data_IF_295378117041
#
_entry.id   IF_295378117041
#
_cell.length_a   1.000
_cell.length_b   1.000
_cell.length_c   1.000
_cell.angle_alpha   90.00
_cell.angle_beta   90.00
_cell.angle_gamma   90.00
#
_symmetry.space_group_name_H-M   'P 1'
#
loop_
_entity.id
_entity.type
_entity.pdbx_description
1 polymer ?
#
# COMPACT_ATOMS: atom_id res chain seq x y z
N UNK A 1 20.68 8.96 24.21
CA UNK A 1 21.33 10.01 24.02
C UNK A 1 21.10 10.95 23.23
N UNK A 2 20.99 12.38 23.39
CA UNK A 2 20.23 13.41 22.76
C UNK A 2 21.76 14.18 22.08
N UNK A 3 21.41 14.69 21.06
CA UNK A 3 22.27 15.47 20.05
C UNK A 3 23.30 16.28 20.91
N UNK A 4 22.76 17.08 22.31
CA UNK A 4 23.44 17.79 23.21
C UNK A 4 24.09 17.00 24.07
N UNK A 5 24.47 15.91 23.98
CA UNK A 5 24.95 14.91 24.64
C UNK A 5 23.84 14.47 26.41
N UNK A 6 23.09 14.93 26.28
CA UNK A 6 21.96 14.94 27.10
C UNK A 6 21.48 13.46 27.04
N UNK A 7 21.23 12.30 27.88
CA UNK A 7 20.59 10.99 28.17
C UNK A 7 19.46 10.86 29.09
N UNK A 8 19.23 9.60 28.80
CA UNK A 8 17.61 9.42 29.48
C UNK A 8 17.96 7.63 29.63
N UNK A 9 17.45 7.39 31.44
CA UNK A 9 17.29 6.27 31.94
C UNK A 9 15.90 5.85 31.81
N UNK A 10 15.24 5.04 31.26
CA UNK A 10 14.00 4.59 30.77
C UNK A 10 13.51 3.48 31.34
N UNK A 11 12.74 3.28 32.77
CA UNK A 11 12.15 2.39 33.43
C UNK A 11 11.26 1.99 33.06
N UNK A 12 10.74 0.86 33.24
CA UNK A 12 9.05 0.70 32.96
C UNK A 12 7.85 1.76 33.63
N UNK A 13 8.18 2.10 34.54
CA UNK A 13 6.72 3.46 35.31
C UNK A 13 8.07 4.80 34.97
N UNK A 14 8.83 4.99 34.87
CA UNK A 14 9.64 6.17 35.12
C UNK A 14 10.86 6.37 33.54
N UNK A 15 10.91 7.72 33.61
CA UNK A 15 12.03 8.38 33.01
C UNK A 15 13.05 9.69 33.31
N UNK A 16 14.19 9.15 33.72
CA UNK A 16 14.78 9.89 34.30
C UNK A 16 15.85 10.76 33.76
N UNK A 17 16.00 11.88 33.79
CA UNK A 17 17.02 12.65 32.58
C UNK A 17 18.18 13.33 33.17
N UNK A 18 18.90 13.36 32.78
CA UNK A 18 20.95 13.81 33.08
C UNK A 18 21.03 14.48 31.96
N UNK A 19 22.19 15.79 32.15
CA UNK A 19 22.60 16.39 31.62
C UNK A 19 24.24 16.01 30.55
N UNK A 20 25.02 16.09 29.96
CA UNK A 20 26.42 15.75 29.31
C UNK A 20 26.96 15.27 30.34
N UNK A 21 27.04 16.07 31.41
CA UNK A 21 27.60 15.52 32.64
C UNK A 21 27.24 15.01 33.64
N UNK A 22 26.27 14.20 33.77
CA UNK A 22 25.36 13.21 34.54
C UNK A 22 24.69 13.84 35.35
N UNK A 23 24.64 15.00 35.60
CA UNK A 23 23.40 15.78 36.43
C UNK A 23 22.28 15.35 35.90
N UNK A 24 21.75 14.94 37.17
CA UNK A 24 19.91 14.73 37.25
C UNK A 24 19.36 16.12 37.03
N UNK A 25 18.72 16.34 36.11
CA UNK A 25 18.02 17.00 35.60
C UNK A 25 16.27 16.79 35.98
N UNK A 26 15.97 16.17 35.48
CA UNK A 26 14.45 15.55 36.17
C UNK A 26 14.09 14.23 35.79
N UNK A 27 12.56 13.85 36.69
CA UNK A 27 12.11 12.84 36.51
C UNK A 27 10.77 12.79 35.83
N UNK A 28 10.15 11.90 34.97
CA UNK A 28 8.61 11.93 35.14
C UNK A 28 8.15 10.26 35.18
N UNK A 29 7.65 10.15 36.19
CA UNK A 29 7.29 9.11 36.92
C UNK A 29 5.83 8.74 36.61
N UNK A 30 4.90 7.68 36.55
CA UNK A 30 3.36 6.99 36.49
C UNK A 30 3.30 6.54 35.28
N UNK A 31 4.21 6.14 34.65
CA UNK A 31 4.41 5.76 33.21
C UNK A 31 4.20 4.56 33.28
N UNK A 32 3.66 3.94 32.24
CA UNK A 32 3.44 2.46 31.36
C UNK A 32 4.01 1.96 30.29
N UNK A 33 5.32 1.57 29.96
CA UNK A 33 6.08 0.81 29.26
C UNK A 33 6.50 2.23 27.98
N UNK A 34 7.30 3.25 28.74
CA UNK A 34 7.61 4.67 28.60
C UNK A 34 9.07 4.41 27.34
N UNK A 35 8.90 5.19 26.30
CA UNK A 35 9.59 5.18 25.51
C UNK A 35 10.32 6.17 25.14
N UNK A 36 11.24 6.95 24.60
CA UNK A 36 11.88 8.07 24.52
C UNK A 36 12.16 8.41 23.35
N UNK A 37 11.91 9.52 22.80
CA UNK A 37 12.27 10.00 21.35
C UNK A 37 13.15 11.51 21.46
N UNK A 38 13.92 11.88 20.41
CA UNK A 38 14.75 13.02 21.04
C UNK A 38 13.79 13.65 20.14
N UNK A 39 14.04 14.82 20.80
CA UNK A 39 13.54 16.23 20.24
C UNK A 39 14.45 17.28 19.95
N UNK A 40 14.27 18.15 19.67
CA UNK A 40 15.18 19.58 19.33
C UNK A 40 15.76 20.07 20.79
N UNK A 41 16.56 20.91 20.43
CA UNK A 41 17.36 22.03 21.74
C UNK A 41 16.86 21.17 23.27
N UNK A 42 17.68 20.18 23.38
CA UNK A 42 17.68 19.35 24.32
C UNK A 42 16.34 18.61 25.11
N UNK A 43 15.26 18.91 23.82
CA UNK A 43 13.72 18.53 24.67
C UNK A 43 13.94 17.22 24.05
N UNK A 44 13.09 16.12 24.33
CA UNK A 44 12.70 15.17 24.12
C UNK A 44 11.25 14.86 24.34
N UNK A 45 10.38 13.65 23.82
CA UNK A 45 9.45 13.02 23.94
C UNK A 45 9.35 11.85 24.73
N UNK A 46 8.42 11.46 25.66
CA UNK A 46 7.88 10.22 26.21
C UNK A 46 6.93 9.62 25.50
N UNK A 47 7.04 8.38 24.89
CA UNK A 47 5.65 7.89 24.41
C UNK A 47 5.20 6.66 25.90
N UNK A 48 4.27 7.05 26.15
CA UNK A 48 3.53 6.02 27.21
C UNK A 48 2.14 5.24 26.50
N UNK A 49 2.06 4.45 27.11
CA UNK A 49 0.88 3.26 26.87
C UNK A 49 -0.78 4.93 27.34
N UNK A 50 -0.56 5.68 26.86
CA UNK A 50 -2.20 6.09 27.21
C UNK A 50 -1.69 7.81 26.51
N UNK A 51 -0.67 8.42 26.90
CA UNK A 51 -0.12 9.59 26.87
C UNK A 51 1.51 9.74 25.88
N UNK A 52 0.83 11.18 25.33
CA UNK A 52 2.23 11.62 24.72
C UNK A 52 2.90 13.11 25.67
N UNK A 53 4.29 12.92 26.30
CA UNK A 53 4.44 13.71 26.61
C UNK A 53 5.82 14.69 25.91
N UNK A 54 5.33 15.82 25.79
CA UNK A 54 6.83 16.51 25.33
C UNK A 54 7.59 17.09 26.88
N UNK A 55 8.50 16.75 26.47
CA UNK A 55 9.43 17.11 28.02
C UNK A 55 10.88 18.32 27.80
N UNK A 56 10.61 18.87 28.52
CA UNK A 56 11.93 19.87 28.21
C UNK A 56 13.67 19.59 28.20
N UNK A 57 14.57 20.94 28.15
CA UNK A 57 16.03 20.60 28.58
C UNK A 57 16.14 20.64 30.02
N UNK A 58 15.30 20.99 30.76
CA UNK A 58 15.23 21.20 32.34
C UNK A 58 14.47 20.01 33.07
N UNK A 59 14.11 18.80 32.05
CA UNK A 59 13.60 17.62 32.47
C UNK A 59 11.77 17.53 33.15
N UNK A 60 11.20 19.17 32.43
CA UNK A 60 10.28 19.32 33.15
C UNK A 60 9.59 18.76 31.94
N UNK A 61 8.26 18.12 32.33
CA UNK A 61 6.66 18.67 30.62
C UNK A 61 6.64 19.46 30.51
N UNK A 62 6.51 19.72 29.34
CA UNK A 62 6.03 21.02 28.56
C UNK A 62 4.51 20.80 28.26
N UNK A 63 4.57 19.82 27.24
CA UNK A 63 3.03 19.22 26.86
C UNK A 63 2.82 17.97 27.37
N UNK A 64 1.35 17.54 27.20
CA UNK A 64 1.08 16.35 27.46
C UNK A 64 -0.44 15.98 26.45
N UNK A 65 -0.08 15.07 25.60
CA UNK A 65 -1.34 14.90 24.81
C UNK A 65 -1.89 13.04 25.60
N UNK A 66 -3.52 12.95 26.00
CA UNK A 66 -3.69 11.75 26.21
C UNK A 66 -4.34 11.09 25.08
N UNK A 67 -3.80 9.94 24.89
CA UNK A 67 -3.86 8.68 23.36
C UNK A 67 -5.14 7.74 23.99
N UNK A 68 -5.54 7.44 22.95
CA UNK A 68 -6.20 5.40 23.36
C UNK A 68 -4.77 4.42 22.89
N UNK A 69 -4.29 4.51 23.68
CA UNK A 69 -3.47 3.59 24.13
C UNK A 69 -2.05 3.81 23.71
N UNK A 70 -1.06 3.51 23.12
CA UNK A 70 0.69 4.41 22.73
C UNK A 70 0.06 5.19 21.36
N UNK A 71 0.46 6.20 21.27
CA UNK A 71 0.31 7.15 20.36
C UNK A 71 2.02 7.20 19.49
N UNK A 72 2.18 7.90 18.27
CA UNK A 72 3.12 8.01 17.23
C UNK A 72 3.37 9.91 17.66
N UNK A 73 4.94 10.09 17.76
CA UNK A 73 5.42 11.07 17.35
C UNK A 73 5.95 11.35 16.00
N UNK A 74 5.10 12.73 15.02
CA UNK A 74 6.10 12.43 14.16
C UNK A 74 7.19 14.29 14.15
N UNK A 75 7.96 14.26 13.83
CA UNK A 75 8.98 15.54 13.70
C UNK A 75 8.52 15.98 12.14
N UNK A 76 8.77 17.39 11.92
CA UNK A 76 8.55 18.28 11.12
C UNK A 76 9.66 18.99 10.39
N UNK A 77 10.31 19.50 9.13
CA UNK A 77 11.51 20.21 9.03
C UNK A 77 11.84 21.22 9.46
N UNK A 78 10.85 21.87 10.33
CA UNK A 78 10.98 22.88 10.88
C UNK A 78 11.13 22.91 12.43
N UNK A 79 11.04 21.93 12.94
CA UNK A 79 10.95 21.75 14.17
C UNK A 79 9.51 21.45 15.07
N UNK A 80 8.59 21.39 13.97
CA UNK A 80 7.04 21.30 14.33
C UNK A 80 7.02 19.77 14.50
N UNK A 81 5.90 19.42 15.62
CA UNK A 81 5.61 18.08 16.15
C UNK A 81 4.45 17.88 15.98
N UNK A 82 4.18 16.07 15.52
CA UNK A 82 2.69 16.09 15.27
C UNK A 82 2.55 14.53 16.72
N UNK A 83 1.13 14.84 17.50
CA UNK A 83 1.44 13.71 18.31
C UNK A 83 0.09 13.07 17.22
N UNK A 84 0.31 11.98 17.22
CA UNK A 84 -0.55 10.97 15.94
C UNK A 84 -1.15 10.08 16.81
N UNK A 85 -2.37 10.12 17.33
CA UNK A 85 -3.51 9.20 17.93
C UNK A 85 -4.52 8.12 17.48
N UNK A 86 -5.10 7.21 18.00
CA UNK A 86 -6.09 6.63 17.07
C UNK A 86 -7.50 7.28 15.94
N UNK A 87 -7.33 8.21 17.06
CA UNK A 87 -8.79 9.27 16.40
C UNK A 87 -8.71 10.85 16.41
N UNK A 88 -7.34 10.82 16.71
CA UNK A 88 -6.83 12.53 16.75
C UNK A 88 -5.25 12.84 16.42
N UNK A 89 -5.06 14.17 15.82
CA UNK A 89 -3.79 14.48 15.52
C UNK A 89 -3.22 16.14 16.46
N UNK A 90 -2.62 15.83 17.20
CA UNK A 90 -2.41 17.45 18.09
C UNK A 90 -1.07 17.58 17.40
N UNK A 91 -1.17 19.10 16.94
CA UNK A 91 0.35 20.04 16.02
C UNK A 91 0.97 20.67 17.38
N UNK A 92 2.31 20.69 17.18
CA UNK A 92 2.68 21.66 18.22
C UNK A 92 4.11 22.13 17.74
N UNK A 93 3.83 23.54 17.62
CA UNK A 93 5.67 24.33 17.21
C UNK A 93 6.58 23.77 18.42
N UNK A 94 7.82 24.19 17.67
CA UNK A 94 9.49 23.42 17.60
C UNK A 94 9.56 24.43 19.62
N UNK A 95 8.94 24.59 19.86
CA UNK A 95 8.66 25.15 21.22
C UNK A 95 8.30 24.44 22.30
N UNK A 96 7.18 23.83 21.93
CA UNK A 96 6.16 22.61 22.58
C UNK A 96 4.56 23.68 22.68
N UNK A 97 4.28 24.16 22.59
CA UNK A 97 3.17 25.09 22.42
C UNK A 97 2.15 24.36 21.02
N UNK A 98 1.37 24.03 21.58
CA UNK A 98 -0.38 23.43 20.92
C UNK A 98 -0.93 24.37 19.81
N UNK A 99 -0.63 24.23 18.43
CA UNK A 99 -1.22 25.04 17.92
C UNK A 99 -2.55 24.28 17.44
N UNK A 100 -2.58 23.12 17.34
CA UNK A 100 -4.47 22.84 17.16
C UNK A 100 -4.20 20.93 17.41
N UNK A 101 -6.05 20.74 17.41
CA UNK A 101 -5.89 19.11 17.36
C UNK A 101 -7.21 18.96 16.52
N UNK A 102 -6.63 17.78 15.89
CA UNK A 102 -8.21 17.37 14.94
C UNK A 102 -8.47 15.76 15.49
N UNK A 103 -10.10 15.70 15.45
CA UNK A 103 -10.48 14.71 16.40
C UNK A 103 -11.53 14.16 15.24
N UNK A 104 -11.70 13.25 15.53
CA UNK A 104 -12.93 11.98 14.55
C UNK A 104 -11.94 11.49 13.44
N UNK A 105 -11.30 11.39 13.94
CA UNK A 105 -10.20 11.16 12.72
C UNK A 105 -10.41 9.24 12.65
N UNK A 106 -10.09 8.02 11.38
CA UNK A 106 -10.13 6.92 11.82
C UNK A 106 -8.59 6.41 11.18
N UNK A 107 -7.82 5.95 12.14
CA UNK A 107 -6.48 5.27 11.47
C UNK A 107 -5.78 6.80 11.08
N UNK A 108 -5.67 7.80 11.28
CA UNK A 108 -4.52 8.92 11.14
C UNK A 108 -3.19 8.28 10.68
N UNK A 109 -2.76 9.18 9.46
CA UNK A 109 -1.46 9.26 9.45
C UNK A 109 -0.91 10.72 8.93
N UNK A 110 0.44 11.08 9.57
CA UNK A 110 0.59 12.43 8.95
C UNK A 110 1.83 12.48 7.88
N UNK A 111 1.19 13.16 6.68
CA UNK A 111 2.87 13.23 5.65
C UNK A 111 3.31 14.86 6.16
N UNK A 112 4.66 14.60 6.57
CA UNK A 112 4.90 16.23 6.55
C UNK A 112 5.21 16.99 5.41
N UNK A 113 5.22 18.27 5.57
CA UNK A 113 5.56 18.80 4.25
C UNK A 113 6.67 20.38 4.91
N UNK A 114 7.22 20.96 3.83
CA UNK A 114 7.87 22.08 4.52
C UNK A 114 7.37 23.37 4.60
N UNK A 115 8.44 24.14 5.38
CA UNK A 115 7.51 25.19 6.08
C UNK A 115 6.78 25.13 7.08
N UNK A 116 6.69 24.29 7.99
CA UNK A 116 5.84 23.77 8.68
C UNK A 116 4.41 23.23 8.77
N UNK A 117 3.96 22.49 7.27
CA UNK A 117 2.95 22.65 7.00
C UNK A 117 3.03 20.96 6.36
N UNK A 118 1.57 20.47 6.57
CA UNK A 118 1.83 19.15 6.69
C UNK A 118 -0.20 18.80 6.18
N UNK A 119 0.35 17.08 5.86
CA UNK A 119 -1.07 16.66 5.52
C UNK A 119 -1.60 15.55 6.74
N UNK A 120 -2.65 15.30 7.31
CA UNK A 120 -3.40 14.59 7.68
C UNK A 120 -4.10 13.62 7.01
N UNK A 121 -3.69 12.03 6.63
CA UNK A 121 -4.42 11.44 5.71
C UNK A 121 -5.25 10.36 6.97
N UNK A 122 -6.83 10.06 6.96
CA UNK A 122 -7.78 9.22 7.51
C UNK A 122 -8.41 8.07 6.65
N UNK A 123 -9.11 7.13 7.00
CA UNK A 123 -9.32 6.57 5.63
C UNK A 123 -10.72 6.77 5.44
N UNK A 124 -11.01 8.75 4.96
CA UNK A 124 -12.03 9.00 4.68
C UNK A 124 -12.06 10.49 4.43
N UNK A 125 -10.80 10.91 4.83
CA UNK A 125 -10.32 12.24 4.58
C UNK A 125 -8.98 12.67 4.11
N UNK A 126 -8.85 13.70 3.35
CA UNK A 126 -7.46 14.11 3.39
C UNK A 126 -7.33 15.57 4.08
N UNK A 127 -6.41 15.85 5.00
CA UNK A 127 -6.73 17.50 5.28
C UNK A 127 -5.29 18.02 5.30
N UNK A 128 -5.07 18.88 4.84
CA UNK A 128 -3.78 19.52 4.49
C UNK A 128 -3.95 21.27 5.53
N UNK A 129 -2.92 21.31 5.93
CA UNK A 129 -2.75 22.36 7.30
C UNK A 129 -1.86 23.41 7.35
N UNK A 130 -1.55 24.37 7.15
CA UNK A 130 -0.15 25.45 8.01
C UNK A 130 0.39 25.24 8.77
N UNK A 131 1.63 25.90 8.90
CA UNK A 131 2.43 25.59 10.27
C UNK A 131 1.93 26.18 11.65
N UNK A 132 0.86 27.06 11.85
CA UNK A 132 -0.24 27.59 12.61
C UNK A 132 -1.38 26.61 12.50
N UNK A 133 -1.69 25.90 12.36
CA UNK A 133 -2.11 24.45 12.42
C UNK A 133 -4.14 25.01 11.92
N UNK A 134 -3.67 25.85 10.49
CA UNK A 134 -5.04 26.27 9.99
C UNK A 134 -5.25 25.48 8.96
N UNK A 135 -5.99 25.20 8.27
CA UNK A 135 -6.55 24.31 7.45
C UNK A 135 -6.52 24.73 5.83
N UNK A 136 -5.35 24.42 5.82
CA UNK A 136 -5.72 25.23 3.52
C UNK A 136 -6.82 24.16 2.85
N UNK A 137 -6.56 22.78 2.88
CA UNK A 137 -7.59 22.18 2.04
C UNK A 137 -8.15 20.72 2.69
N UNK A 138 -9.85 20.68 2.38
CA UNK A 138 -9.91 19.06 2.68
C UNK A 138 -10.58 19.28 1.98
N UNK A 139 -10.03 17.39 1.72
CA UNK A 139 -10.86 15.96 0.91
C UNK A 139 -11.63 15.45 1.72
N UNK A 140 -13.20 15.19 1.69
CA UNK A 140 -13.59 14.22 2.42
C UNK A 140 -14.68 13.35 1.44
N UNK A 141 -15.58 12.44 2.25
CA UNK A 141 -16.30 11.15 1.38
C UNK A 141 -15.12 10.53 0.61
N UNK A 142 -14.07 10.09 0.57
CA UNK A 142 -12.67 9.57 -0.12
C UNK A 142 -13.38 7.88 0.24
N UNK A 143 -13.55 7.07 -0.82
CA UNK A 143 -13.74 5.74 -0.89
C UNK A 143 -12.37 5.16 -0.61
N UNK A 144 -11.43 5.36 -1.28
CA UNK A 144 -10.00 4.74 -0.73
C UNK A 144 -9.12 5.62 0.17
N UNK A 145 -8.46 5.04 1.39
CA UNK A 145 -7.46 5.80 1.91
C UNK A 145 -6.30 6.32 0.57
N UNK A 146 -5.95 7.75 1.04
CA UNK A 146 -5.66 8.45 0.19
C UNK A 146 -3.98 8.32 0.14
N UNK A 147 -3.03 8.74 -0.90
CA UNK A 147 -2.10 8.85 -0.99
C UNK A 147 -1.29 10.46 -0.86
N UNK A 148 -0.11 11.04 -0.20
CA UNK A 148 0.19 12.03 -0.59
C UNK A 148 1.66 12.28 -0.79
N UNK A 149 1.98 13.72 -1.82
CA UNK A 149 3.10 13.63 -1.86
C UNK A 149 3.82 14.46 -2.89
N UNK A 150 4.74 14.93 -2.60
CA UNK A 150 5.44 16.21 -2.99
C UNK A 150 5.61 15.84 -4.33
N UNK A 151 5.52 16.94 -5.41
CA UNK A 151 6.12 16.59 -6.73
C UNK A 151 7.28 17.61 -6.86
N UNK A 152 8.06 17.37 -7.75
CA UNK A 152 9.34 18.11 -8.31
C UNK A 152 9.19 19.60 -8.60
N UNK A 153 7.94 20.31 -8.97
CA UNK A 153 7.87 21.23 -9.25
C UNK A 153 7.49 22.06 -8.09
N UNK A 154 7.09 21.53 -7.10
CA UNK A 154 6.58 22.40 -5.54
C UNK A 154 4.92 22.23 -5.46
N UNK A 155 4.19 21.52 -6.00
CA UNK A 155 2.81 21.36 -5.93
C UNK A 155 2.88 19.63 -4.96
N UNK A 156 1.77 19.61 -4.45
CA UNK A 156 1.78 18.24 -3.87
C UNK A 156 0.22 17.59 -5.16
N UNK A 157 0.56 16.70 -4.48
CA UNK A 157 -0.62 15.63 -5.31
C UNK A 157 -0.87 14.73 -4.21
N UNK A 158 -2.52 14.20 -4.41
CA UNK A 158 -3.46 13.51 -3.55
C UNK A 158 -3.74 12.61 -4.53
N UNK A 159 -3.51 10.80 -4.41
CA UNK A 159 -3.84 9.99 -4.72
C UNK A 159 -5.04 9.60 -4.16
N UNK A 160 -5.92 9.26 -4.66
CA UNK A 160 -7.37 8.62 -4.23
C UNK A 160 -7.61 7.52 -5.19
N UNK A 161 -7.30 6.31 -5.15
CA UNK A 161 -7.47 5.35 -5.88
C UNK A 161 -7.37 5.53 -7.40
N UNK A 162 -7.81 5.65 -8.12
CA UNK A 162 -7.98 5.68 -10.46
C UNK A 162 -7.54 7.77 -9.90
N UNK A 163 -8.08 8.51 -9.02
CA UNK A 163 -8.14 9.84 -9.08
C UNK A 163 -7.19 10.54 -8.50
N UNK A 164 -6.24 11.39 -9.07
CA UNK A 164 -5.30 12.68 -8.53
C UNK A 164 -5.87 13.47 -8.62
N UNK A 165 -5.58 14.47 -7.26
CA UNK A 165 -5.80 16.04 -7.46
C UNK A 165 -4.29 16.51 -6.97
N UNK A 166 -4.16 17.50 -7.82
CA UNK A 166 -2.95 18.19 -7.57
C UNK A 166 -3.03 19.88 -7.20
N UNK A 167 -2.62 19.90 -6.02
CA UNK A 167 -2.98 21.11 -5.01
C UNK A 167 -1.06 21.64 -4.63
N UNK A 168 -1.73 23.66 -4.88
CA UNK A 168 -0.66 24.50 -4.67
C UNK A 168 -0.40 24.03 -3.47
N UNK A 169 1.25 24.91 -3.24
CA UNK A 169 1.43 25.10 -1.50
C UNK A 169 0.41 26.17 -0.78
N UNK A 170 -0.20 26.41 -1.21
CA UNK A 170 -1.60 27.05 -0.30
C UNK A 170 -2.71 26.26 -0.30
N UNK A 171 -2.93 25.29 -0.95
CA UNK A 171 -4.29 24.01 -0.86
C UNK A 171 -5.18 24.22 -1.54
N UNK A 172 -4.85 25.15 -2.93
CA UNK A 172 -5.60 25.39 -3.81
C UNK A 172 -5.47 23.99 -4.59
N UNK A 173 -6.58 23.65 -5.14
CA UNK A 173 -6.81 22.67 -6.20
C UNK A 173 -6.17 23.43 -7.60
N UNK A 174 -5.50 22.58 -8.21
CA UNK A 174 -4.50 23.23 -9.89
C UNK A 174 -5.52 22.15 -10.79
N UNK A 175 -5.62 20.81 -10.39
CA UNK A 175 -6.35 19.79 -11.18
C UNK A 175 -6.61 18.75 -10.99
N UNK A 176 -7.40 17.83 -11.32
CA UNK A 176 -7.80 16.91 -10.87
C UNK A 176 -7.59 15.55 -12.34
N UNK A 177 -6.86 14.71 -12.34
CA UNK A 177 -6.90 13.81 -13.27
C UNK A 177 -7.33 12.59 -12.60
N UNK A 178 -8.33 12.04 -14.12
CA UNK A 178 -8.87 10.77 -13.83
C UNK A 178 -7.87 9.48 -14.46
N UNK A 179 -7.63 8.62 -13.77
CA UNK A 179 -7.22 7.43 -14.87
C UNK A 179 -8.43 6.99 -15.60
N UNK A 180 -8.61 6.65 -16.63
CA UNK A 180 -9.62 5.22 -17.21
C UNK A 180 -8.68 3.95 -16.80
N UNK A 181 -7.40 3.78 -16.34
CA UNK A 181 -6.78 2.96 -16.28
C UNK A 181 -6.37 2.02 -15.05
N UNK A 182 -7.56 2.16 -13.65
CA UNK A 182 -7.38 1.86 -12.89
C UNK A 182 -6.35 2.85 -11.45
N UNK A 183 -6.25 2.33 -10.42
CA UNK A 183 -5.55 2.85 -9.40
C UNK A 183 -4.16 3.35 -9.30
N UNK A 184 -4.20 4.92 -9.24
CA UNK A 184 -2.60 5.73 -9.54
C UNK A 184 -1.65 5.50 -8.19
N UNK A 185 -0.90 4.91 -8.51
CA UNK A 185 0.49 4.51 -7.20
C UNK A 185 1.52 5.85 -7.93
N UNK A 186 2.44 6.24 -6.86
CA UNK A 186 3.55 7.18 -6.59
C UNK A 186 4.85 6.07 -7.45
N UNK A 187 5.66 6.16 -8.32
CA UNK A 187 6.63 5.58 -8.54
C UNK A 187 7.97 5.88 -7.90
N UNK A 188 8.85 6.16 -7.84
CA UNK A 188 10.51 6.58 -7.07
C UNK A 188 10.26 7.22 -6.02
N UNK A 189 11.44 6.85 -5.46
CA UNK A 189 11.88 7.76 -4.17
C UNK A 189 12.16 9.40 -4.20
N UNK A 190 12.02 9.99 -2.94
CA UNK A 190 11.59 11.75 -3.36
C UNK A 190 12.80 12.31 -3.68
N UNK A 191 13.65 12.15 -4.42
CA UNK A 191 14.92 12.63 -5.12
C UNK A 191 14.65 12.64 -6.93
N UNK A 192 13.70 10.93 -7.14
CA UNK A 192 13.68 10.57 -8.42
C UNK A 192 12.47 11.49 -9.47
N UNK A 193 11.91 12.02 -8.73
CA UNK A 193 10.49 12.80 -9.14
C UNK A 193 9.29 11.65 -9.01
N UNK A 194 8.10 12.26 -8.77
CA UNK A 194 6.98 11.94 -9.04
C UNK A 194 6.75 11.50 -10.14
N UNK A 195 6.46 9.90 -10.80
CA UNK A 195 5.93 9.53 -11.94
C UNK A 195 4.22 8.95 -11.59
N UNK A 196 3.50 9.34 -11.73
CA UNK A 196 2.14 8.66 -11.51
C UNK A 196 1.97 7.52 -12.68
N UNK A 197 1.56 6.36 -12.39
CA UNK A 197 1.52 5.05 -13.15
C UNK A 197 0.43 4.18 -12.44
N UNK A 198 -0.55 3.73 -13.35
CA UNK A 198 -1.87 3.01 -12.58
C UNK A 198 -1.07 1.97 -12.25
N UNK A 199 -1.48 1.13 -11.40
CA UNK A 199 -1.20 -0.41 -10.67
C UNK A 199 -1.64 -1.42 -12.10
N UNK A 200 -0.81 -1.68 -12.78
CA UNK A 200 -1.35 -2.61 -14.28
C UNK A 200 -0.82 -4.26 -13.26
N UNK A 201 -1.95 -4.38 -12.66
CA UNK A 201 -1.55 -6.02 -12.12
C UNK A 201 -1.21 -6.73 -13.28
N UNK A 202 0.25 -7.57 -13.04
CA UNK A 202 0.79 -8.17 -13.72
C UNK A 202 0.15 -9.43 -14.70
N UNK A 203 -0.41 -9.41 -15.98
CA UNK A 203 -1.49 -10.44 -16.45
C UNK A 203 -2.74 -9.57 -17.08
N UNK A 204 -3.20 -8.90 -15.87
CA UNK A 204 -4.43 -8.23 -16.17
C UNK A 204 -4.26 -7.63 -17.99
N UNK A 205 -4.34 -8.52 -19.06
CA UNK A 205 -4.23 -7.98 -20.45
C UNK A 205 -5.43 -7.50 -21.09
N UNK A 206 -6.81 -7.46 -20.34
CA UNK A 206 -8.16 -6.97 -21.15
C UNK A 206 -8.09 -5.83 -19.92
N UNK A 207 -7.74 -5.46 -18.44
CA UNK A 207 -7.39 -4.32 -17.77
C UNK A 207 -9.32 -4.14 -17.52
N UNK A 208 -9.23 -5.06 -16.81
CA UNK A 208 -10.87 -4.90 -15.96
C UNK A 208 -10.62 -5.10 -14.23
N UNK A 209 -9.22 -4.95 -13.99
CA UNK A 209 -8.56 -5.07 -12.83
C UNK A 209 -8.69 -6.48 -12.05
N UNK A 210 -9.66 -7.71 -12.97
CA UNK A 210 -9.49 -8.82 -12.43
C UNK A 210 -8.60 -9.78 -12.85
N UNK A 211 -7.32 -10.31 -12.36
CA UNK A 211 -6.64 -11.24 -13.07
C UNK A 211 -7.47 -12.90 -13.15
N UNK A 212 -8.11 -12.77 -14.25
CA UNK A 212 -8.85 -14.11 -14.38
C UNK A 212 -8.72 -15.14 -15.96
N UNK A 213 -9.97 -15.86 -16.42
CA UNK A 213 -9.86 -16.61 -17.17
C UNK A 213 -9.79 -15.49 -18.95
N UNK A 214 -10.96 -14.10 -18.74
CA UNK A 214 -10.64 -13.76 -19.75
C UNK A 214 -9.34 -12.74 -19.96
N UNK A 215 -8.49 -13.02 -19.65
CA UNK A 215 -7.42 -12.46 -20.02
C UNK A 215 -6.09 -13.41 -20.53
N UNK A 216 -6.08 -14.72 -19.95
CA UNK A 216 -6.32 -15.63 -20.68
C UNK A 216 -6.76 -16.03 -22.02
N UNK A 217 -7.85 -15.87 -22.12
CA UNK A 217 -8.76 -16.09 -23.92
C UNK A 217 -8.30 -15.06 -24.88
N UNK A 218 -7.85 -13.54 -24.24
CA UNK A 218 -7.66 -12.52 -24.55
C UNK A 218 -6.09 -12.65 -25.25
N UNK A 219 -5.14 -13.29 -24.18
CA UNK A 219 -3.83 -13.65 -25.00
C UNK A 219 -3.80 -14.76 -25.94
N UNK A 220 -4.71 -15.93 -25.66
CA UNK A 220 -5.04 -16.80 -27.11
C UNK A 220 -5.23 -16.38 -28.24
N UNK A 221 -5.86 -15.10 -27.97
CA UNK A 221 -6.66 -14.69 -29.45
C UNK A 221 -5.64 -13.70 -30.29
N UNK A 222 -4.85 -12.86 -29.54
CA UNK A 222 -4.00 -12.06 -29.46
C UNK A 222 -2.45 -12.98 -30.46
N UNK A 223 -2.07 -14.02 -30.03
CA UNK A 223 -1.04 -14.82 -30.43
C UNK A 223 -1.97 -15.47 -31.97
N UNK A 224 -2.92 -16.09 -31.91
CA UNK A 224 -3.73 -16.97 -32.62
C UNK A 224 -3.96 -15.89 -34.14
N UNK A 225 -4.49 -14.72 -33.83
CA UNK A 225 -4.23 -13.46 -34.60
C UNK A 225 -2.71 -12.83 -35.01
N UNK A 226 -1.91 -12.93 -34.30
CA UNK A 226 -0.37 -12.31 -34.44
C UNK A 226 -1.06 -10.61 -34.16
N UNK A 227 -1.32 -10.12 -33.76
CA UNK A 227 -1.90 -8.88 -32.87
C UNK A 227 -1.30 -9.00 -31.07
N UNK A 228 -0.26 -10.05 -30.58
CA UNK A 228 0.12 -9.55 -29.57
C UNK A 228 1.03 -8.35 -29.33
N UNK A 229 1.07 -7.78 -27.89
CA UNK A 229 1.44 -6.52 -27.55
C UNK A 229 2.89 -6.93 -26.96
N UNK A 230 3.80 -6.19 -27.12
CA UNK A 230 5.37 -6.29 -26.30
C UNK A 230 5.04 -6.82 -25.08
N UNK A 231 3.84 -6.20 -23.85
CA UNK A 231 3.51 -6.45 -22.85
C UNK A 231 2.84 -8.10 -23.04
N UNK A 232 2.56 -8.43 -23.51
CA UNK A 232 2.34 -10.18 -23.30
C UNK A 232 3.56 -10.80 -23.61
N UNK A 233 4.70 -10.67 -23.62
CA UNK A 233 5.73 -11.36 -23.54
C UNK A 233 6.09 -11.94 -22.02
N UNK A 234 5.17 -12.39 -21.35
CA UNK A 234 5.51 -13.15 -20.17
C UNK A 234 6.57 -13.67 -19.67
N UNK A 235 7.37 -14.66 -20.82
CA UNK A 235 8.50 -15.52 -20.33
C UNK A 235 9.55 -14.61 -20.58
N UNK A 236 9.66 -13.81 -20.63
CA UNK A 236 10.31 -12.48 -21.35
C UNK A 236 11.64 -12.60 -22.76
N UNK A 237 11.01 -14.15 -23.43
CA UNK A 237 12.26 -14.78 -24.11
C UNK A 237 12.24 -13.41 -25.93
N UNK A 238 11.35 -12.41 -25.91
CA UNK A 238 11.25 -11.57 -27.03
C UNK A 238 10.64 -11.93 -28.58
N UNK A 239 9.21 -13.36 -27.71
CA UNK A 239 8.75 -14.22 -28.36
C UNK A 239 7.37 -14.23 -27.89
N UNK A 240 5.85 -13.60 -28.33
CA UNK A 240 4.67 -14.01 -28.07
C UNK A 240 4.08 -15.33 -28.61
N UNK A 241 4.04 -15.78 -27.59
CA UNK A 241 3.70 -17.58 -28.19
C UNK A 241 3.12 -18.20 -26.71
N UNK A 242 2.76 -19.67 -27.33
CA UNK A 242 1.98 -20.42 -26.11
C UNK A 242 2.97 -20.55 -24.89
N UNK A 243 4.23 -20.41 -25.14
CA UNK A 243 4.85 -19.89 -23.66
C UNK A 243 4.61 -19.28 -22.65
N UNK A 244 4.21 -18.41 -23.09
CA UNK A 244 3.97 -16.73 -22.66
C UNK A 244 2.16 -17.29 -21.86
N UNK A 245 1.40 -17.82 -22.32
CA UNK A 245 0.67 -18.22 -22.17
C UNK A 245 0.00 -19.38 -20.51
N UNK A 246 1.10 -20.63 -20.92
CA UNK A 246 1.73 -20.93 -19.49
C UNK A 246 2.69 -20.29 -18.67
N UNK A 247 3.54 -18.91 -18.77
CA UNK A 247 3.98 -18.11 -17.63
C UNK A 247 2.60 -17.80 -17.09
N UNK A 248 1.87 -16.78 -18.00
CA UNK A 248 0.44 -15.83 -17.50
C UNK A 248 0.18 -16.95 -16.34
N UNK A 249 -0.19 -18.13 -16.86
CA UNK A 249 -1.40 -19.28 -15.91
C UNK A 249 -0.08 -19.43 -14.92
N UNK A 250 0.83 -19.85 -14.94
CA UNK A 250 1.29 -20.28 -13.28
C UNK A 250 2.58 -19.11 -12.61
N UNK A 251 2.68 -18.49 -13.30
CA UNK A 251 3.68 -17.55 -12.49
C UNK A 251 2.62 -16.04 -11.85
N UNK A 252 1.57 -15.92 -12.72
CA UNK A 252 0.66 -14.87 -12.31
C UNK A 252 -0.55 -15.21 -11.62
N UNK A 253 -1.64 -16.13 -12.10
CA UNK A 253 -2.17 -16.80 -11.71
C UNK A 253 -2.00 -17.86 -10.77
N UNK A 254 -0.99 -17.91 -10.71
CA UNK A 254 -0.35 -19.35 -9.76
C UNK A 254 -1.25 -20.20 -9.40
N UNK A 255 -1.67 -21.02 -10.73
CA UNK A 255 -2.23 -22.09 -11.09
C UNK A 255 -1.68 -23.10 -12.05
N UNK A 256 -2.46 -23.95 -12.70
CA UNK A 256 -1.82 -24.89 -13.62
C UNK A 256 -2.96 -25.50 -14.65
N UNK A 257 -2.40 -25.35 -15.87
CA UNK A 257 -3.45 -26.20 -16.94
C UNK A 257 -4.49 -26.97 -16.85
N UNK A 258 -5.48 -27.14 -16.74
CA UNK A 258 -6.75 -27.77 -16.31
C UNK A 258 -7.49 -27.55 -15.33
N UNK A 259 -6.68 -26.10 -14.25
CA UNK A 259 -8.02 -25.64 -13.38
C UNK A 259 -8.69 -24.38 -14.36
N UNK A 260 -9.85 -25.07 -14.59
CA UNK A 260 -10.94 -24.27 -15.65
C UNK A 260 -11.44 -23.19 -14.37
N UNK A 261 -11.46 -22.98 -13.10
CA UNK A 261 -12.01 -22.10 -12.58
C UNK A 261 -11.49 -21.37 -11.51
N UNK A 262 -9.81 -21.46 -11.85
CA UNK A 262 -9.01 -20.40 -11.44
C UNK A 262 -8.95 -20.35 -9.60
N UNK A 263 -9.29 -21.92 -9.16
CA UNK A 263 -8.82 -21.69 -7.75
C UNK A 263 -7.89 -22.52 -6.93
N UNK A 264 -6.99 -22.80 -8.10
CA UNK A 264 -5.65 -23.01 -7.67
C UNK A 264 -5.53 -24.59 -7.56
N UNK A 265 -6.70 -25.22 -7.59
CA UNK A 265 -5.99 -26.83 -8.02
C UNK A 265 -7.02 -27.20 -9.26
N UNK A 266 -6.28 -28.16 -10.28
CA UNK A 266 -7.22 -29.15 -11.05
C UNK A 266 -7.72 -30.22 -10.34
N UNK A 267 -9.12 -30.45 -10.52
CA UNK A 267 -10.06 -31.32 -9.83
C UNK A 267 -10.82 -31.50 -10.60
N UNK A 268 -11.98 -32.71 -9.85
CA UNK A 268 -12.79 -32.93 -10.64
C UNK A 268 -14.09 -31.72 -10.90
N UNK A 269 -14.39 -30.63 -10.05
CA UNK A 269 -14.81 -29.91 -10.25
C UNK A 269 -14.54 -28.48 -11.04
N UNK A 270 -13.70 -28.62 -12.12
CA UNK A 270 -12.81 -28.20 -13.53
C UNK A 270 -13.54 -29.26 -14.51
N UNK A 271 -13.86 -30.49 -14.51
CA UNK A 271 -13.70 -31.44 -15.30
C UNK A 271 -15.46 -31.55 -15.56
N UNK A 272 -16.05 -30.84 -14.40
CA UNK A 272 -17.63 -31.19 -14.10
C UNK A 272 -18.14 -30.07 -15.00
N UNK A 273 -17.21 -28.79 -14.77
CA UNK A 273 -17.82 -27.17 -15.69
C UNK A 273 -17.43 -27.38 -17.09
N UNK A 274 -16.44 -27.63 -17.22
CA UNK A 274 -16.14 -27.81 -18.88
C UNK A 274 -17.02 -28.80 -19.51
N UNK A 275 -17.11 -29.88 -18.89
CA UNK A 275 -18.36 -31.10 -19.69
C UNK A 275 -19.58 -30.24 -19.57
N UNK A 276 -20.15 -29.31 -18.60
CA UNK A 276 -21.42 -28.93 -18.52
C UNK A 276 -21.61 -27.83 -19.38
N UNK A 277 -20.70 -26.79 -20.24
CA UNK A 277 -20.45 -26.15 -21.15
C UNK A 277 -21.12 -26.92 -22.49
N UNK A 278 -20.44 -28.26 -22.20
CA UNK A 278 -20.89 -29.31 -23.78
C UNK A 278 -19.98 -29.14 -25.19
N UNK A 279 -19.11 -28.36 -25.07
CA UNK A 279 -18.41 -27.90 -26.10
C UNK A 279 -16.90 -29.00 -26.97
N UNK A 280 -16.99 -30.29 -25.43
CA UNK A 280 -16.36 -31.12 -26.15
C UNK A 280 -16.21 -31.91 -27.10
N UNK A 281 -15.44 -31.93 -28.79
CA UNK A 281 -14.99 -32.38 -29.56
C UNK A 281 -16.40 -32.31 -30.45
N UNK A 282 -17.04 -31.13 -29.85
CA UNK A 282 -18.88 -30.98 -30.77
C UNK A 282 -18.81 -29.96 -31.91
N UNK A 283 -17.62 -29.85 -32.22
CA UNK A 283 -17.33 -29.62 -33.89
C UNK A 283 -17.80 -27.91 -34.59
N UNK A 284 -18.04 -27.18 -33.56
CA UNK A 284 -17.96 -25.91 -33.33
C UNK A 284 -16.93 -25.13 -33.13
N UNK A 285 -16.20 -24.93 -34.59
CA UNK A 285 -15.41 -23.54 -34.58
C UNK A 285 -14.67 -22.83 -33.96
N UNK A 286 -14.07 -22.49 -32.88
CA UNK A 286 -13.61 -21.37 -31.97
C UNK A 286 -14.46 -20.88 -31.17
N UNK A 287 -15.29 -21.99 -30.66
CA UNK A 287 -16.15 -21.59 -29.32
C UNK A 287 -16.04 -21.97 -27.98
N UNK A 288 -14.60 -22.19 -28.20
CA UNK A 288 -14.24 -22.20 -26.68
C UNK A 288 -13.11 -21.36 -26.15
N UNK A 289 -12.94 -21.47 -24.43
CA UNK A 289 -12.47 -20.56 -23.72
C UNK A 289 -11.74 -21.44 -23.03
N UNK A 290 -10.79 -20.58 -21.58
CA UNK A 290 -10.34 -21.68 -20.97
C UNK A 290 -11.01 -22.45 -19.96
N UNK A 291 -11.77 -21.37 -19.78
CA UNK A 291 -13.13 -21.81 -18.17
C UNK A 291 -14.08 -22.71 -18.99
N UNK A 292 -13.69 -23.49 -20.22
CA UNK A 292 -14.57 -24.30 -20.71
C UNK A 292 -14.08 -25.52 -21.62
N UNK A 293 -12.36 -25.25 -21.50
CA UNK A 293 -11.60 -26.17 -21.63
C UNK A 293 -10.58 -26.26 -22.78
N UNK A 294 -10.75 -24.66 -23.51
CA UNK A 294 -9.70 -24.54 -24.38
C UNK A 294 -8.18 -23.99 -23.49
N UNK A 295 -7.46 -24.83 -23.48
CA UNK A 295 -6.24 -25.00 -22.73
C UNK A 295 -4.75 -24.98 -23.25
N UNK A 296 -4.93 -25.24 -24.84
CA UNK A 296 -3.80 -24.84 -25.73
C UNK A 296 -4.22 -24.06 -26.64
N UNK A 297 -4.89 -22.87 -26.52
CA UNK A 297 -5.45 -21.87 -27.04
C UNK A 297 -5.46 -21.89 -28.86
N UNK A 298 -6.00 -23.08 -29.29
CA UNK A 298 -6.41 -23.12 -30.60
C UNK A 298 -7.93 -23.16 -30.96
N UNK A 299 -8.49 -22.22 -29.87
CA UNK A 299 -9.86 -22.14 -30.22
C UNK A 299 -11.26 -23.32 -30.09
N UNK A 300 -10.55 -24.85 -29.44
CA UNK A 300 -11.56 -25.90 -29.48
C UNK A 300 -11.14 -26.30 -27.92
N UNK A 301 -12.33 -27.37 -27.60
CA UNK A 301 -11.87 -28.10 -26.39
C UNK A 301 -12.09 -29.56 -27.06
N UNK A 302 -11.01 -30.40 -27.13
CA UNK A 302 -10.38 -31.31 -27.49
C UNK A 302 -10.04 -32.40 -26.73
N UNK A 303 -9.34 -33.79 -27.47
CA UNK A 303 -8.57 -34.76 -26.57
C UNK A 303 -6.99 -33.65 -26.04
N UNK A 304 -6.73 -32.94 -27.49
CA UNK A 304 -5.32 -32.72 -26.45
C UNK A 304 -5.13 -31.42 -25.78
N UNK A 305 -6.43 -30.79 -25.13
CA UNK A 305 -6.32 -30.18 -24.16
C UNK A 305 -6.21 -31.29 -23.12
N UNK A 306 -7.13 -31.78 -23.27
CA UNK A 306 -6.99 -33.06 -21.63
C UNK A 306 -5.81 -33.82 -21.40
N UNK A 307 -5.22 -33.88 -22.97
CA UNK A 307 -3.98 -34.69 -22.85
C UNK A 307 -2.63 -33.70 -22.32
N UNK A 308 -2.97 -32.17 -22.72
CA UNK A 308 -1.92 -30.63 -22.42
C UNK A 308 -2.28 -31.13 -20.76
N UNK A 309 -3.39 -30.87 -19.95
CA UNK A 309 -3.61 -30.66 -18.47
C UNK A 309 -3.05 -32.00 -18.00
N UNK A 310 -3.21 -33.24 -18.20
CA UNK A 310 -2.89 -34.78 -17.97
C UNK A 310 -1.67 -34.87 -17.56
N UNK A 311 -0.61 -34.27 -18.70
CA UNK A 311 0.29 -34.29 -19.04
C UNK A 311 1.62 -33.04 -17.59
N UNK A 312 0.54 -32.36 -17.06
CA UNK A 312 1.32 -31.56 -16.01
C UNK A 312 1.44 -32.82 -14.82
N UNK A 313 0.20 -33.81 -14.72
CA UNK A 313 0.47 -35.10 -13.35
C UNK A 313 -0.13 -34.14 -11.98
N UNK A 314 -0.70 -33.26 -12.23
CA UNK A 314 -1.47 -32.15 -11.31
C UNK A 314 -2.67 -32.86 -10.95
N UNK A 315 -3.43 -33.25 -11.55
CA UNK A 315 -5.21 -33.70 -11.31
C UNK A 315 -5.02 -34.23 -9.72
N UNK A 316 -6.09 -33.17 -8.61
CA UNK A 316 -6.07 -33.81 -7.44
C UNK A 316 -4.67 -33.11 -6.98
N UNK A 317 -4.12 -32.37 -6.91
CA UNK A 317 -3.23 -31.54 -6.44
C UNK A 317 -3.10 -30.29 -6.31
N UNK A 318 -2.62 -29.46 -5.46
CA UNK A 318 -3.00 -28.18 -5.10
C UNK A 318 -1.54 -27.65 -5.98
N UNK A 319 -1.65 -26.74 -7.02
CA UNK A 319 -0.44 -25.93 -7.15
C UNK A 319 0.88 -25.69 -6.56
N UNK A 320 1.58 -25.58 -6.87
CA UNK A 320 3.07 -25.76 -6.25
C UNK A 320 3.20 -24.30 -5.38
N UNK A 321 2.82 -23.37 -5.77
CA UNK A 321 2.50 -22.03 -5.21
C UNK A 321 2.31 -22.22 -3.63
N UNK A 322 0.99 -22.46 -3.39
CA UNK A 322 0.63 -23.08 -1.85
C UNK A 322 1.39 -23.54 -0.76
N UNK A 323 2.43 -24.43 -1.19
CA UNK A 323 3.05 -25.34 -0.13
C UNK A 323 4.43 -24.52 0.34
N UNK A 324 3.94 -22.77 0.53
CA UNK A 324 4.96 -21.85 1.56
C UNK A 324 4.88 -22.32 3.49
N UNK A 325 4.92 -23.02 3.87
CA UNK A 325 5.21 -22.57 5.48
C UNK A 325 3.77 -23.56 6.18
N UNK A 326 4.05 -24.66 6.35
CA UNK A 326 3.58 -25.62 7.93
C UNK A 326 4.57 -26.27 7.72
N UNK A 327 5.45 -26.29 8.25
CA UNK A 327 6.88 -27.06 9.09
C UNK A 327 6.36 -26.91 10.45
N UNK A 328 5.49 -28.21 10.92
CA UNK A 328 5.85 -28.15 12.13
C UNK A 328 6.64 -29.31 12.97
N UNK A 329 7.47 -28.86 13.54
CA UNK A 329 8.35 -29.79 14.39
C UNK A 329 8.91 -28.73 15.62
#
# INVERSE_FOLDING_TARGET
RGEDGAWWVVDKSSVTCFDKDGKKLGRVENLKNPEVIQGENGQFWIIDDGHVILVGKDGKPIAQVNTDGRGKVVRGEDGAWWVVDKSSVTCFDKDGKKLGRVQNLKNPTVVVGEEGKFWIIDDGNVIYMDATGRRLAHFSGLRHRARVAKSTNGNWVVLIGDQAIVVDSQGNMLATLQSSYGALSFLGDAESGLYLDAAMVAGDINRDLALNAADIDLLCRQIGQGNATPDSDFNGDGIVDADDVMSLVREQLHTDVGDANLDGVFDTSDLIQIFQAGQYEDGVVGNSSWSTGDWNCDGEFDTTDLILAMQTGRFEQPSSAQSGDVATT
#
